data_IF_107310316637
#
_entry.id   IF_107310316637
#
_cell.length_a   1.000
_cell.length_b   1.000
_cell.length_c   1.000
_cell.angle_alpha   90.00
_cell.angle_beta   90.00
_cell.angle_gamma   90.00
#
_symmetry.space_group_name_H-M   'P 1'
#
loop_
_entity.id
_entity.type
_entity.pdbx_description
1 polymer ?
#
# COMPACT_ATOMS: atom_id res chain seq x y z
N UNK A 1 7.80 -54.85 -19.26
CA UNK A 1 8.59 -54.59 -19.97
C UNK A 1 9.34 -52.92 -20.82
N UNK A 2 10.26 -52.93 -19.90
CA UNK A 2 11.89 -51.80 -19.84
C UNK A 2 10.86 -50.48 -20.01
N UNK A 3 11.79 -50.21 -18.47
CA UNK A 3 11.87 -49.19 -18.36
C UNK A 3 13.12 -48.35 -19.56
N UNK A 4 13.02 -47.18 -19.74
CA UNK A 4 14.31 -46.16 -20.13
C UNK A 4 13.72 -44.92 -19.80
N UNK A 5 15.01 -44.66 -18.28
CA UNK A 5 15.64 -43.59 -17.44
C UNK A 5 16.26 -42.60 -18.76
N UNK A 6 16.25 -41.23 -18.08
CA UNK A 6 16.58 -39.94 -19.02
C UNK A 6 17.85 -40.07 -17.68
N UNK A 7 19.68 -39.95 -18.28
CA UNK A 7 20.33 -39.46 -17.79
C UNK A 7 20.08 -37.81 -17.91
N UNK A 8 20.37 -36.86 -16.91
CA UNK A 8 20.92 -35.36 -17.12
C UNK A 8 22.20 -34.90 -16.92
N UNK A 9 23.03 -34.34 -18.13
CA UNK A 9 24.39 -34.30 -17.99
C UNK A 9 24.49 -33.37 -17.54
N UNK A 10 25.63 -32.75 -16.37
CA UNK A 10 25.79 -31.58 -15.81
C UNK A 10 27.10 -31.28 -16.23
N UNK A 11 27.16 -29.94 -17.19
CA UNK A 11 28.27 -29.45 -17.58
C UNK A 11 29.19 -28.63 -16.52
N UNK A 12 30.14 -29.18 -15.77
CA UNK A 12 30.99 -28.44 -15.25
C UNK A 12 31.56 -27.29 -16.07
N UNK A 13 31.80 -25.96 -16.05
CA UNK A 13 32.75 -24.67 -16.57
C UNK A 13 33.82 -24.58 -15.79
N UNK A 14 35.18 -24.83 -15.72
CA UNK A 14 36.26 -24.92 -15.35
C UNK A 14 36.98 -23.66 -15.83
N UNK A 15 37.14 -22.46 -15.22
CA UNK A 15 38.05 -21.02 -15.39
C UNK A 15 38.47 -20.73 -14.87
N UNK A 16 40.01 -21.04 -15.54
CA UNK A 16 40.97 -20.55 -15.18
C UNK A 16 41.37 -19.29 -14.85
N UNK A 17 41.75 -19.30 -13.98
CA UNK A 17 42.15 -17.60 -13.27
C UNK A 17 43.91 -17.23 -13.95
N UNK A 18 43.88 -16.21 -14.92
CA UNK A 18 45.73 -15.71 -15.31
C UNK A 18 45.23 -14.65 -13.88
N UNK A 19 46.36 -14.72 -13.00
CA UNK A 19 46.35 -13.30 -12.04
C UNK A 19 47.66 -12.36 -12.97
N UNK A 20 47.20 -10.70 -12.40
CA UNK A 20 48.02 -9.97 -12.69
C UNK A 20 48.20 -9.11 -11.08
N UNK A 21 49.62 -9.04 -11.22
CA UNK A 21 49.73 -8.43 -9.98
C UNK A 21 49.91 -6.80 -10.12
N UNK A 22 49.20 -5.82 -9.20
CA UNK A 22 49.60 -4.84 -8.70
C UNK A 22 49.04 -3.44 -9.01
N UNK A 23 47.88 -2.76 -7.83
CA UNK A 23 47.80 -1.30 -7.69
C UNK A 23 47.06 -1.48 -6.38
N UNK A 24 47.92 -0.91 -5.44
CA UNK A 24 47.54 -0.67 -4.14
C UNK A 24 46.58 0.75 -4.34
N UNK A 25 44.95 0.70 -4.45
CA UNK A 25 44.31 1.63 -3.70
C UNK A 25 44.10 1.28 -2.71
N UNK A 26 43.81 2.55 -1.52
CA UNK A 26 43.35 2.21 -0.21
C UNK A 26 41.93 2.83 -0.12
N UNK A 27 40.75 1.65 -0.14
CA UNK A 27 39.28 2.24 -0.02
C UNK A 27 39.18 2.53 1.38
N UNK A 28 39.44 3.36 1.79
CA UNK A 28 38.19 3.79 2.79
C UNK A 28 37.21 3.49 2.92
N UNK A 29 36.93 2.55 3.69
CA UNK A 29 35.31 1.90 4.18
C UNK A 29 35.02 2.90 5.24
N UNK A 30 33.55 3.45 4.59
CA UNK A 30 32.41 4.10 5.07
C UNK A 30 31.57 2.99 5.83
N UNK A 31 31.78 2.65 7.30
CA UNK A 31 30.75 1.60 7.71
C UNK A 31 29.76 2.45 7.89
N UNK A 32 28.58 1.79 6.70
CA UNK A 32 27.23 1.64 6.69
C UNK A 32 27.13 0.89 8.24
N UNK A 33 26.78 1.95 9.27
CA UNK A 33 26.38 1.72 10.42
C UNK A 33 24.45 1.27 10.32
N UNK A 34 23.61 0.10 9.65
CA UNK A 34 22.45 0.81 9.87
C UNK A 34 21.95 -0.36 11.27
N UNK A 35 21.10 0.65 12.29
CA UNK A 35 20.91 0.19 13.27
C UNK A 35 20.54 -1.37 13.48
N UNK A 36 21.11 -2.02 13.71
CA UNK A 36 21.11 -3.85 14.04
C UNK A 36 19.50 -4.07 14.88
N UNK A 37 18.46 -4.09 14.60
CA UNK A 37 17.53 -4.26 15.20
C UNK A 37 15.68 -4.26 14.35
N UNK A 38 15.79 -3.96 13.58
CA UNK A 38 14.74 -3.51 12.92
C UNK A 38 14.12 -4.99 11.91
N UNK A 39 13.11 -5.56 11.93
CA UNK A 39 12.95 -6.95 11.17
C UNK A 39 13.08 -6.11 9.96
N UNK A 40 13.89 -6.53 8.95
CA UNK A 40 13.79 -6.45 7.11
C UNK A 40 11.90 -6.47 7.03
N UNK A 41 11.76 -5.12 6.45
CA UNK A 41 10.42 -5.30 5.36
C UNK A 41 10.47 -5.90 4.49
N UNK A 42 9.25 -6.78 4.65
CA UNK A 42 9.11 -7.98 3.33
C UNK A 42 9.50 -6.69 1.78
N UNK A 43 9.77 -7.12 0.98
CA UNK A 43 9.52 -6.40 -0.16
C UNK A 43 8.81 -7.09 -1.27
N UNK A 44 8.19 -7.66 -1.12
CA UNK A 44 7.12 -8.48 -2.14
C UNK A 44 5.31 -8.33 -1.15
N UNK A 45 4.33 -7.93 -1.60
CA UNK A 45 3.39 -7.96 -0.75
C UNK A 45 2.51 -9.31 -0.97
N UNK A 46 2.70 -9.99 -2.22
CA UNK A 46 2.22 -11.18 -2.35
C UNK A 46 2.76 -12.28 -1.24
N UNK A 47 4.29 -12.27 -1.07
CA UNK A 47 5.05 -12.97 -0.10
C UNK A 47 4.56 -12.95 1.07
N UNK A 48 4.26 -11.24 1.72
CA UNK A 48 3.99 -10.92 2.88
C UNK A 48 2.55 -11.75 3.28
N UNK A 49 1.71 -11.76 2.25
CA UNK A 49 0.43 -12.49 2.59
C UNK A 49 0.62 -13.60 2.39
N UNK A 50 0.56 -14.11 2.07
CA UNK A 50 1.16 -15.89 2.07
C UNK A 50 1.56 -15.79 3.58
N UNK A 51 2.88 -15.54 4.23
CA UNK A 51 3.25 -15.70 5.20
C UNK A 51 2.04 -15.28 6.32
N UNK A 52 1.27 -14.40 6.54
CA UNK A 52 0.29 -13.95 6.68
C UNK A 52 -1.02 -15.08 7.01
N UNK A 53 -1.47 -15.50 6.14
CA UNK A 53 -2.22 -16.75 5.61
C UNK A 53 -1.86 -17.78 6.27
N UNK A 54 -0.67 -18.13 6.19
CA UNK A 54 -0.35 -19.32 6.92
C UNK A 54 0.13 -19.53 8.40
N UNK A 55 0.48 -18.18 8.97
CA UNK A 55 0.74 -18.07 10.17
C UNK A 55 -1.02 -17.97 10.94
N UNK A 56 -2.14 -17.46 10.38
CA UNK A 56 -3.77 -18.09 10.64
C UNK A 56 -3.95 -19.32 10.71
N UNK A 57 -3.88 -20.05 9.71
CA UNK A 57 -4.11 -21.48 9.46
C UNK A 57 -3.24 -22.40 10.55
N UNK A 58 -1.90 -21.91 11.63
CA UNK A 58 -1.69 -22.49 12.49
C UNK A 58 -2.08 -21.97 14.08
N UNK A 59 -3.55 -21.32 14.06
CA UNK A 59 -4.05 -21.02 15.58
C UNK A 59 -2.94 -20.66 16.34
N UNK A 60 -1.51 -19.62 14.96
CA UNK A 60 -0.86 -18.72 16.32
C UNK A 60 -1.60 -17.76 16.55
N UNK A 61 -1.64 -17.00 17.92
CA UNK A 61 -1.93 -15.84 17.93
C UNK A 61 -1.35 -14.29 17.36
N UNK A 62 -2.18 -13.22 16.49
CA UNK A 62 -1.75 -12.48 15.70
C UNK A 62 -1.04 -11.68 16.39
N UNK A 63 0.48 -11.49 15.66
CA UNK A 63 2.07 -10.81 15.84
C UNK A 63 1.99 -9.68 15.85
N UNK A 64 0.99 -9.35 14.78
CA UNK A 64 1.08 -8.07 14.19
C UNK A 64 0.21 -7.26 13.52
N UNK A 65 -0.23 -6.01 13.65
CA UNK A 65 -1.11 -5.52 12.90
C UNK A 65 -0.43 -4.33 11.90
N UNK A 66 -1.28 -4.18 10.62
CA UNK A 66 -0.21 -3.25 9.51
C UNK A 66 -0.95 -1.82 9.75
N UNK A 67 -0.25 -0.99 9.63
CA UNK A 67 -0.88 0.23 9.22
C UNK A 67 -0.49 0.74 8.12
N UNK A 68 -1.73 1.50 7.35
CA UNK A 68 -1.99 1.97 6.03
C UNK A 68 -2.43 3.31 6.88
N UNK A 69 -1.21 4.30 5.98
CA UNK A 69 -1.83 5.82 6.04
C UNK A 69 -2.40 6.36 4.86
N UNK A 70 -3.76 6.58 5.33
CA UNK A 70 -4.48 7.47 4.06
C UNK A 70 -4.14 8.69 3.33
N UNK A 71 -4.21 8.48 2.14
CA UNK A 71 -3.59 9.64 1.09
C UNK A 71 -2.15 9.94 1.83
N UNK A 72 -1.73 8.84 2.29
CA UNK A 72 -0.07 8.92 2.67
C UNK A 72 0.00 10.09 3.88
N UNK A 73 -1.43 10.23 5.10
CA UNK A 73 -1.36 10.87 6.41
C UNK A 73 -0.53 10.61 6.92
N UNK A 74 -0.07 11.24 7.74
CA UNK A 74 0.91 10.90 8.89
C UNK A 74 1.00 12.35 10.39
N UNK A 75 0.60 11.98 11.13
CA UNK A 75 0.49 12.88 12.35
C UNK A 75 1.92 14.02 11.89
N UNK A 76 3.02 13.28 11.61
CA UNK A 76 3.97 14.53 11.46
C UNK A 76 3.85 15.13 9.99
N UNK A 77 3.21 14.74 9.35
CA UNK A 77 2.93 15.41 8.24
C UNK A 77 1.77 16.63 8.27
N UNK A 78 0.68 15.68 8.90
CA UNK A 78 -0.18 16.95 9.01
C UNK A 78 0.23 18.10 9.80
N UNK A 79 1.51 17.58 10.56
CA UNK A 79 1.80 19.11 11.67
C UNK A 79 2.73 19.78 11.19
N UNK A 80 3.15 19.08 9.91
CA UNK A 80 3.85 20.11 8.76
C UNK A 80 2.81 21.01 7.86
N UNK A 81 1.96 20.72 7.88
CA UNK A 81 0.91 21.18 6.86
C UNK A 81 1.23 20.83 5.81
N UNK A 82 1.43 19.71 5.48
CA UNK A 82 1.58 18.93 3.91
C UNK A 82 0.43 18.69 3.54
N UNK A 83 -0.13 18.62 2.19
CA UNK A 83 -0.98 18.35 0.94
C UNK A 83 -1.33 16.87 1.54
N UNK A 84 -2.35 16.40 1.08
CA UNK A 84 -2.62 15.56 0.69
C UNK A 84 -1.97 14.46 -0.74
N UNK A 85 -2.16 13.42 -0.79
CA UNK A 85 -1.14 12.58 -1.85
C UNK A 85 -0.10 13.68 -2.67
N UNK A 86 0.59 13.59 -1.63
CA UNK A 86 1.98 15.09 -2.30
C UNK A 86 2.70 14.03 -2.11
N UNK A 87 4.19 14.09 -2.84
CA UNK A 87 5.18 13.44 -2.90
C UNK A 87 6.07 13.75 -1.33
N UNK A 88 5.78 15.09 -0.61
CA UNK A 88 6.60 15.12 0.40
C UNK A 88 5.81 14.87 1.47
N UNK A 89 4.79 14.49 1.37
CA UNK A 89 3.95 13.75 2.36
C UNK A 89 4.15 11.98 2.65
N UNK A 90 4.49 11.48 1.42
CA UNK A 90 4.85 9.97 1.28
C UNK A 90 5.86 10.27 1.50
N UNK A 91 6.85 11.26 1.05
CA UNK A 91 8.55 10.40 1.85
C UNK A 91 8.16 10.99 3.34
N UNK A 92 7.48 11.79 4.09
CA UNK A 92 7.26 11.63 5.89
C UNK A 92 6.81 10.65 6.19
N UNK A 93 6.02 10.11 5.10
CA UNK A 93 5.68 8.23 5.56
C UNK A 93 6.26 7.40 5.32
N UNK A 94 7.17 7.70 4.51
CA UNK A 94 8.29 6.57 4.36
C UNK A 94 9.21 6.56 5.36
N UNK A 95 9.94 7.80 5.86
CA UNK A 95 10.76 8.00 6.93
C UNK A 95 10.15 7.89 8.16
N UNK A 96 8.90 8.07 8.64
CA UNK A 96 8.23 7.74 9.91
C UNK A 96 8.61 5.85 10.17
N UNK A 97 9.11 5.24 9.48
CA UNK A 97 9.27 4.04 10.25
C UNK A 97 7.97 3.33 10.40
N UNK A 98 7.20 3.95 10.98
CA UNK A 98 5.57 2.92 11.44
C UNK A 98 4.88 2.99 10.26
N UNK A 99 4.39 3.70 9.39
CA UNK A 99 3.58 3.19 8.19
C UNK A 99 4.39 2.32 7.42
N UNK A 100 3.24 1.14 7.42
CA UNK A 100 3.60 -0.25 6.60
C UNK A 100 3.32 -0.11 4.99
N UNK A 101 2.20 0.47 5.15
CA UNK A 101 1.56 0.71 3.43
C UNK A 101 1.15 2.18 3.29
N UNK A 102 0.85 3.09 2.18
CA UNK A 102 0.08 4.08 1.53
C UNK A 102 -1.14 3.84 1.30
N UNK A 103 -2.06 4.47 1.62
CA UNK A 103 -3.60 4.98 0.18
C UNK A 103 -3.14 5.91 -0.37
N UNK A 104 -3.26 5.84 -1.47
CA UNK A 104 -3.09 6.85 -2.58
C UNK A 104 -4.56 7.28 -3.73
N UNK A 105 -5.26 8.26 -4.13
CA UNK A 105 -5.68 8.55 -4.87
C UNK A 105 -5.91 8.31 -6.47
N UNK A 106 -6.23 7.20 -7.41
CA UNK A 106 -5.62 7.90 -8.90
C UNK A 106 -6.61 8.92 -9.51
N UNK A 107 -6.61 9.73 -10.92
CA UNK A 107 -7.42 9.82 -11.32
C UNK A 107 -6.62 10.01 -12.29
N UNK A 108 -7.43 9.75 -13.76
CA UNK A 108 -6.75 10.19 -15.69
C UNK A 108 -6.75 11.98 -15.32
N UNK A 109 -6.39 12.25 -16.30
CA UNK A 109 -6.32 13.82 -17.22
C UNK A 109 -6.63 13.48 -18.12
N UNK A 110 -7.04 14.69 -18.55
CA UNK A 110 -7.90 14.93 -20.00
C UNK A 110 -6.77 13.84 -21.24
N UNK A 111 -5.66 14.16 -20.76
CA UNK A 111 -4.50 13.60 -21.90
C UNK A 111 -4.12 12.27 -21.16
N UNK A 112 -5.09 11.44 -20.51
CA UNK A 112 -4.84 10.50 -19.90
C UNK A 112 -3.51 10.00 -19.09
N UNK A 113 -2.65 11.37 -18.22
CA UNK A 113 -1.87 11.32 -17.19
C UNK A 113 -2.34 10.72 -16.09
N UNK A 114 -2.18 9.59 -15.28
CA UNK A 114 -2.14 9.10 -14.20
C UNK A 114 -1.53 10.28 -12.59
N UNK A 115 -2.84 11.35 -11.77
CA UNK A 115 -2.08 11.67 -11.04
C UNK A 115 -2.86 10.87 -9.91
N UNK A 116 -2.08 11.55 -8.56
CA UNK A 116 -3.07 11.55 -7.34
C UNK A 116 -3.64 12.77 -6.88
N UNK A 117 -5.05 12.06 -7.26
CA UNK A 117 -6.14 13.63 -6.80
C UNK A 117 -7.49 12.42 -6.01
N UNK A 118 -7.87 13.04 -4.76
CA UNK A 118 -8.99 12.59 -4.60
C UNK A 118 -10.32 12.79 -5.25
N UNK A 119 -10.26 14.08 -5.39
CA UNK A 119 -11.88 14.34 -6.06
C UNK A 119 -11.91 14.53 -7.41
N UNK A 120 -12.71 14.44 -8.24
CA UNK A 120 -12.94 14.72 -9.53
C UNK A 120 -12.31 16.34 -9.72
N UNK A 121 -12.60 17.44 -8.43
CA UNK A 121 -12.32 18.84 -8.99
C UNK A 121 -11.10 18.83 -8.38
N UNK A 122 -10.06 19.49 -8.75
CA UNK A 122 -9.43 20.28 -8.22
C UNK A 122 -9.10 20.85 -6.81
N UNK A 123 -10.43 21.41 -7.18
CA UNK A 123 -10.52 22.66 -6.35
C UNK A 123 -9.87 23.01 -4.89
N UNK A 124 -10.57 21.22 -4.19
CA UNK A 124 -10.52 21.36 -2.58
C UNK A 124 -9.07 21.50 -1.96
N UNK A 125 -8.10 21.13 -3.00
CA UNK A 125 -6.65 20.57 -2.48
C UNK A 125 -5.82 20.89 -3.57
N UNK A 126 -6.25 22.21 -4.58
CA UNK A 126 -5.49 23.23 -5.27
C UNK A 126 -5.52 24.42 -5.79
N UNK A 127 -5.04 25.52 -5.84
CA UNK A 127 -5.58 26.61 -6.38
C UNK A 127 -6.21 26.68 -7.62
N UNK A 128 -6.78 25.61 -8.16
CA UNK A 128 -7.34 25.35 -9.73
C UNK A 128 -9.27 24.91 -8.97
N UNK A 129 -9.69 25.11 -9.98
CA UNK A 129 -10.96 25.12 -10.27
C UNK A 129 -11.56 24.34 -10.76
N UNK A 130 -11.07 23.48 -12.11
CA UNK A 130 -12.12 22.19 -13.38
C UNK A 130 -11.89 21.32 -12.25
N UNK A 131 -12.29 20.53 -13.17
CA UNK A 131 -12.16 18.90 -12.93
C UNK A 131 -10.98 18.37 -13.67
N UNK A 132 -10.55 17.87 -12.73
CA UNK A 132 -9.21 16.54 -13.61
C UNK A 132 -9.32 16.20 -15.18
N UNK A 133 -10.45 15.20 -15.12
CA UNK A 133 -10.61 15.13 -16.86
C UNK A 133 -10.73 15.79 -17.62
N UNK A 134 -10.74 17.35 -17.12
CA UNK A 134 -11.04 18.14 -18.07
C UNK A 134 -9.53 19.32 -18.28
N UNK A 135 -8.44 18.99 -17.52
CA UNK A 135 -7.35 19.45 -17.74
C UNK A 135 -6.03 18.44 -18.37
N UNK A 136 -5.51 18.91 -19.06
CA UNK A 136 -4.13 17.94 -19.33
C UNK A 136 -3.02 18.23 -18.15
N UNK A 137 -2.10 17.18 -18.02
CA UNK A 137 -0.91 17.23 -16.83
C UNK A 137 -0.50 18.64 -17.26
N UNK A 138 -0.30 19.30 -18.25
CA UNK A 138 0.52 19.96 -18.25
C UNK A 138 -0.36 21.15 -17.10
N UNK A 139 -1.20 21.49 -18.18
CA UNK A 139 -2.25 22.22 -17.02
C UNK A 139 -1.89 22.23 -15.47
N UNK A 140 -2.51 20.67 -15.07
CA UNK A 140 -2.58 20.56 -13.57
C UNK A 140 -1.27 20.71 -12.55
N UNK A 141 0.19 20.69 -13.38
CA UNK A 141 1.40 20.69 -12.99
C UNK A 141 1.87 22.47 -12.71
N UNK A 142 0.61 23.26 -13.47
CA UNK A 142 0.98 24.70 -13.09
C UNK A 142 0.04 24.78 -11.76
N UNK A 143 -0.69 24.14 -11.24
CA UNK A 143 -1.29 24.30 -10.11
C UNK A 143 -0.23 24.47 -8.48
N UNK A 144 -0.34 24.77 -7.80
CA UNK A 144 -0.06 24.91 -6.74
C UNK A 144 -0.94 23.82 -5.46
N UNK A 145 -0.77 22.84 -4.74
CA UNK A 145 -1.33 22.32 -4.02
C UNK A 145 -1.68 23.04 -2.55
N UNK A 146 -2.86 22.90 -1.94
CA UNK A 146 -3.40 23.91 -0.91
C UNK A 146 -3.09 22.81 0.47
N UNK A 147 -2.72 23.53 1.81
CA UNK A 147 -2.56 22.95 2.84
C UNK A 147 -4.39 22.88 3.36
N UNK A 148 -4.34 21.51 3.88
CA UNK A 148 -6.28 21.09 4.06
C UNK A 148 -6.85 22.02 5.22
N UNK A 149 -6.27 22.32 5.65
CA UNK A 149 -6.56 23.28 7.29
C UNK A 149 -7.27 24.59 7.10
N UNK A 150 -6.34 25.55 6.00
CA UNK A 150 -6.38 27.10 6.14
C UNK A 150 -6.38 27.34 4.57
N UNK A 151 -5.73 26.01 3.32
CA UNK A 151 -6.04 26.37 2.09
C UNK A 151 -5.11 27.45 1.35
N UNK A 152 -4.27 27.42 2.67
CA UNK A 152 -3.04 28.29 1.86
C UNK A 152 -1.96 27.17 0.73
N UNK A 153 -1.46 28.46 0.10
CA UNK A 153 -0.73 27.68 -1.41
C UNK A 153 0.81 27.30 -0.39
N UNK A 154 0.69 25.69 -1.09
CA UNK A 154 2.27 25.29 -0.34
C UNK A 154 3.61 25.37 -1.85
N UNK A 155 3.26 25.78 -2.81
CA UNK A 155 3.83 25.62 -3.83
C UNK A 155 4.33 24.21 -4.20
N UNK A 156 3.85 23.52 -3.73
CA UNK A 156 4.12 21.73 -3.45
C UNK A 156 3.10 21.55 -4.75
N UNK A 157 3.33 20.99 -5.62
CA UNK A 157 2.40 20.19 -6.67
C UNK A 157 2.00 18.91 -6.93
N UNK A 158 0.55 18.78 -7.93
CA UNK A 158 -0.08 17.48 -7.95
C UNK A 158 1.23 16.49 -8.66
N UNK A 159 1.72 15.44 -7.62
CA UNK A 159 2.40 14.14 -8.65
C UNK A 159 1.47 13.36 -9.60
N UNK A 160 2.41 12.98 -10.73
CA UNK A 160 2.01 11.64 -11.29
C UNK A 160 1.85 10.45 -10.67
N UNK A 161 1.21 9.59 -10.95
CA UNK A 161 1.54 8.15 -10.33
C UNK A 161 3.01 7.67 -10.70
N UNK A 162 3.43 7.83 -11.69
CA UNK A 162 4.99 7.43 -12.24
C UNK A 162 5.95 7.97 -11.03
N UNK A 163 5.53 9.45 -10.96
CA UNK A 163 6.48 9.57 -9.49
C UNK A 163 6.18 9.30 -8.35
N UNK A 164 5.35 8.85 -8.18
CA UNK A 164 4.85 8.10 -6.47
C UNK A 164 5.61 6.70 -6.28
N UNK A 165 5.50 6.09 -7.83
CA UNK A 165 6.00 4.76 -7.84
C UNK A 165 7.53 4.23 -7.81
N UNK A 166 8.42 5.78 -8.48
CA UNK A 166 9.87 5.96 -8.42
C UNK A 166 10.11 6.08 -6.94
N UNK A 167 9.54 6.99 -6.07
CA UNK A 167 9.89 7.46 -5.08
C UNK A 167 9.55 6.53 -3.97
N UNK A 168 8.88 5.40 -3.92
CA UNK A 168 8.18 4.62 -3.38
C UNK A 168 8.86 2.97 -3.75
N UNK A 169 9.80 2.63 -4.64
CA UNK A 169 9.35 1.58 -5.43
C UNK A 169 11.14 0.92 -4.44
N UNK A 170 10.63 -0.19 -3.62
CA UNK A 170 11.62 -1.27 -2.52
C UNK A 170 11.63 -0.07 -1.29
N UNK A 171 10.95 0.51 -0.94
CA UNK A 171 10.68 0.99 0.59
C UNK A 171 9.34 1.13 1.02
N UNK A 172 8.22 1.37 0.14
CA UNK A 172 6.77 1.60 0.59
C UNK A 172 5.86 0.55 -0.16
N UNK A 173 4.96 0.15 0.37
CA UNK A 173 3.97 -0.27 0.01
C UNK A 173 2.74 0.61 -0.70
N UNK A 174 1.66 0.21 -1.90
CA UNK A 174 0.61 1.21 -1.98
C UNK A 174 -0.70 0.23 -2.41
N UNK A 175 -1.39 1.08 -1.57
CA UNK A 175 -3.04 0.18 -2.23
C UNK A 175 -3.26 1.81 -3.14
N UNK A 176 -3.84 1.35 -4.13
CA UNK A 176 -4.32 2.55 -5.08
C UNK A 176 -5.77 2.41 -4.94
N UNK A 177 -6.34 3.54 -4.59
CA UNK A 177 -7.92 3.70 -4.41
C UNK A 177 -8.15 4.50 -5.90
N UNK A 178 -8.61 3.19 -6.87
CA UNK A 178 -9.16 4.13 -8.12
C UNK A 178 -10.73 4.01 -8.24
N UNK A 179 -11.36 3.16 -6.82
CA UNK A 179 -13.06 3.34 -7.30
C UNK A 179 -13.63 4.43 -7.33
N UNK A 180 -14.78 4.40 -8.43
CA UNK A 180 -15.15 5.13 -9.32
C UNK A 180 -14.50 6.41 -9.52
N UNK A 181 -13.18 6.04 -10.42
CA UNK A 181 -12.39 7.14 -10.89
C UNK A 181 -12.02 7.23 -12.47
N UNK A 182 -12.65 6.09 -12.98
CA UNK A 182 -12.70 6.19 -14.45
C UNK A 182 -10.94 5.72 -14.51
N UNK A 183 -10.35 5.18 -14.23
CA UNK A 183 -9.02 4.85 -14.72
C UNK A 183 -8.65 3.50 -15.43
N UNK A 184 -8.37 4.06 -16.74
CA UNK A 184 -7.91 2.99 -17.59
C UNK A 184 -7.31 1.63 -16.95
N UNK A 185 -8.28 0.68 -16.52
CA UNK A 185 -7.56 -0.72 -16.66
C UNK A 185 -6.23 -1.01 -17.10
N UNK A 186 -6.40 -0.91 -18.42
CA UNK A 186 -5.00 -1.60 -18.95
C UNK A 186 -4.08 -0.07 -19.35
N UNK A 187 -4.18 0.80 -19.24
CA UNK A 187 -3.00 1.72 -18.72
C UNK A 187 -2.35 1.48 -17.44
N UNK A 188 -3.05 1.90 -16.30
CA UNK A 188 -2.43 1.21 -14.78
C UNK A 188 -1.86 0.16 -14.85
N UNK A 189 -2.31 -1.21 -15.43
CA UNK A 189 -1.62 -2.31 -15.74
C UNK A 189 -0.32 -2.48 -16.60
N UNK A 190 -0.24 -1.24 -17.21
CA UNK A 190 1.18 -1.19 -18.35
C UNK A 190 2.19 -0.48 -17.42
N UNK A 191 1.39 0.44 -16.72
CA UNK A 191 2.01 1.38 -15.80
C UNK A 191 3.07 0.86 -14.73
N UNK A 192 1.85 -0.26 -13.96
CA UNK A 192 2.76 -1.22 -12.44
C UNK A 192 3.80 -1.39 -13.14
N UNK A 193 3.90 -2.19 -14.15
CA UNK A 193 4.74 -3.26 -15.50
C UNK A 193 6.22 -2.61 -15.51
N UNK A 194 5.75 -1.55 -16.07
CA UNK A 194 7.05 -0.27 -16.46
C UNK A 194 7.55 -0.44 -15.54
N UNK A 195 7.11 0.20 -14.38
CA UNK A 195 7.64 0.64 -13.25
C UNK A 195 8.18 -0.41 -12.19
N UNK A 196 8.29 -1.85 -12.73
CA UNK A 196 8.25 -3.21 -12.01
C UNK A 196 7.93 -2.62 -10.40
N UNK A 197 6.29 -2.01 -10.42
CA UNK A 197 5.38 -2.47 -8.70
C UNK A 197 4.90 -3.42 -8.66
N UNK A 198 4.63 -4.57 -9.68
CA UNK A 198 3.67 -5.57 -9.11
C UNK A 198 3.74 -6.05 -8.32
N UNK A 199 5.02 -6.26 -7.04
CA UNK A 199 5.02 -6.69 -5.84
C UNK A 199 5.05 -5.56 -4.99
N UNK A 200 4.21 -4.37 -4.99
CA UNK A 200 4.40 -3.63 -4.35
C UNK A 200 2.92 -2.78 -3.94
N UNK A 201 2.47 -3.12 -5.35
CA UNK A 201 0.53 -2.40 -5.28
C UNK A 201 0.29 -3.40 -5.19
N UNK A 202 -1.01 -3.03 -4.73
CA UNK A 202 -2.72 -3.37 -4.84
C UNK A 202 -3.90 -2.56 -5.03
N UNK A 203 -4.76 -2.96 -5.67
CA UNK A 203 -5.89 -2.21 -6.40
C UNK A 203 -6.84 -2.10 -5.72
N UNK A 204 -7.57 -1.28 -5.16
CA UNK A 204 -9.18 -0.87 -4.94
C UNK A 204 -9.68 -0.60 -5.74
N UNK A 205 -11.00 -1.37 -6.15
CA UNK A 205 -11.89 -0.84 -7.18
C UNK A 205 -13.37 -1.38 -6.95
N UNK A 206 -13.94 -1.47 -8.33
CA UNK A 206 -15.51 -2.35 -7.93
C UNK A 206 -15.00 -3.74 -8.89
N UNK A 207 -16.04 -4.81 -8.50
CA UNK A 207 -15.61 -5.82 -9.16
C UNK A 207 -15.48 -6.44 -10.61
N UNK A 208 -16.02 -5.96 -11.14
CA UNK A 208 -15.38 -5.76 -12.60
C UNK A 208 -14.10 -5.36 -12.97
N UNK A 209 -13.62 -3.97 -12.57
CA UNK A 209 -12.07 -3.47 -12.98
C UNK A 209 -11.70 -4.62 -12.21
N UNK A 210 -11.41 -4.89 -10.96
CA UNK A 210 -11.01 -6.18 -10.22
C UNK A 210 -10.25 -7.11 -11.31
N UNK A 211 -11.86 -7.81 -11.42
CA UNK A 211 -11.56 -9.49 -12.50
C UNK A 211 -10.66 -8.97 -13.86
N UNK A 212 -10.96 -7.53 -14.11
CA UNK A 212 -9.86 -7.58 -15.36
C UNK A 212 -8.65 -6.77 -15.12
N UNK A 213 -8.19 -6.68 -14.20
CA UNK A 213 -6.63 -6.90 -13.88
C UNK A 213 -6.48 -7.90 -13.61
N UNK A 214 -7.05 -9.38 -12.90
CA UNK A 214 -6.52 -10.19 -12.25
C UNK A 214 -6.65 -11.10 -13.78
N UNK A 215 -7.59 -10.82 -15.38
CA UNK A 215 -6.99 -11.39 -16.25
C UNK A 215 -6.24 -10.68 -17.35
N UNK A 216 -5.84 -9.76 -16.82
CA UNK A 216 -4.37 -8.95 -17.44
C UNK A 216 -3.21 -9.75 -16.77
N UNK A 217 -3.26 -9.59 -15.65
CA UNK A 217 -1.94 -10.50 -14.71
C UNK A 217 -2.25 -10.58 -13.25
N UNK A 218 -2.37 -11.80 -13.33
CA UNK A 218 -2.88 -12.64 -11.83
C UNK A 218 -2.26 -12.32 -10.84
N UNK A 219 -0.91 -11.67 -11.44
CA UNK A 219 0.32 -11.28 -9.66
C UNK A 219 -0.20 -9.78 -9.22
N UNK A 220 -1.21 -9.16 -10.13
CA UNK A 220 -1.24 -7.63 -9.89
C UNK A 220 -1.90 -7.84 -8.55
N UNK A 221 -2.02 -7.54 -7.55
CA UNK A 221 -3.34 -7.54 -6.34
C UNK A 221 -4.38 -6.73 -6.35
N UNK A 222 -5.60 -7.56 -5.91
CA UNK A 222 -6.52 -6.84 -5.93
C UNK A 222 -7.25 -7.09 -4.44
N UNK A 223 -7.76 -5.07 -4.08
CA UNK A 223 -8.54 -5.17 -2.86
C UNK A 223 -9.75 -5.09 -2.70
N UNK A 224 -10.52 -5.91 -3.04
CA UNK A 224 -12.46 -6.02 -3.16
C UNK A 224 -12.75 -5.71 -1.81
N UNK A 225 -13.96 -4.84 -1.92
CA UNK A 225 -14.72 -4.41 -0.83
C UNK A 225 -16.25 -5.58 -0.18
N UNK A 226 -16.11 -6.01 0.62
CA UNK A 226 -16.71 -7.27 0.85
C UNK A 226 -17.34 -6.87 2.55
N UNK A 227 -18.94 -7.64 2.34
CA UNK A 227 -19.99 -7.16 3.77
C UNK A 227 -20.07 -8.75 3.78
N UNK A 228 -19.90 -9.87 3.34
CA UNK A 228 -20.20 -11.58 3.51
C UNK A 228 -18.72 -12.23 3.85
N UNK A 229 -18.64 -13.15 4.14
CA UNK A 229 -17.42 -14.39 3.93
C UNK A 229 -17.66 -14.96 2.47
N UNK A 230 -18.83 -15.35 2.98
CA UNK A 230 -19.90 -15.47 0.74
C UNK A 230 -19.44 -15.07 -0.23
N UNK A 231 -18.91 -13.82 -0.24
CA UNK A 231 -18.59 -12.72 -1.06
C UNK A 231 -17.02 -12.70 -1.53
N UNK A 232 -16.45 -13.20 0.00
CA UNK A 232 -14.65 -12.88 0.12
C UNK A 232 -15.02 -14.19 -1.33
N UNK A 233 -15.60 -15.41 -0.65
CA UNK A 233 -14.85 -16.56 -0.92
C UNK A 233 -15.50 -16.59 -2.91
N UNK A 234 -16.26 -15.38 -3.44
CA UNK A 234 -16.20 -15.60 -4.90
C UNK A 234 -14.68 -15.07 -5.26
N UNK A 235 -14.16 -14.06 -4.51
CA UNK A 235 -12.70 -13.88 -5.38
C UNK A 235 -11.82 -14.93 -4.77
N UNK A 236 -11.81 -16.00 -4.52
CA UNK A 236 -10.87 -17.19 -4.32
C UNK A 236 -10.20 -17.28 -5.63
N UNK A 237 -11.26 -17.35 -6.53
CA UNK A 237 -10.52 -18.20 -7.78
C UNK A 237 -9.78 -16.98 -8.37
N UNK A 238 -9.42 -15.88 -8.21
CA UNK A 238 -8.40 -14.60 -8.39
C UNK A 238 -6.73 -14.99 -7.65
N UNK A 239 -6.13 -14.93 -8.17
CA UNK A 239 -4.69 -15.39 -7.05
C UNK A 239 -4.54 -14.06 -6.40
N UNK A 240 -4.88 -12.77 -6.68
CA UNK A 240 -4.58 -11.38 -6.26
C UNK A 240 -5.24 -11.69 -5.52
N UNK A 241 -6.45 -12.00 -4.62
CA UNK A 241 -7.43 -11.39 -4.03
C UNK A 241 -7.34 -12.30 -2.35
N UNK A 242 -6.21 -11.42 -1.67
CA UNK A 242 -6.21 -12.64 -0.44
C UNK A 242 -6.66 -11.23 0.67
N UNK A 243 -6.16 -10.18 0.23
CA UNK A 243 -6.86 -8.89 1.47
C UNK A 243 -8.29 -8.43 1.08
N UNK A 244 -9.18 -8.37 1.77
CA UNK A 244 -10.82 -7.54 1.67
C UNK A 244 -10.93 -6.66 2.66
N UNK A 245 -11.24 -5.62 1.54
CA UNK A 245 -11.69 -4.39 2.84
C UNK A 245 -13.31 -4.58 3.07
N UNK A 246 -13.64 -4.31 4.76
CA UNK A 246 -14.67 -4.43 5.19
C UNK A 246 -14.72 -3.13 6.14
N UNK A 247 -16.16 -2.15 6.18
CA UNK A 247 -16.86 -1.33 6.63
C UNK A 247 -17.17 -2.15 8.37
N UNK A 248 -16.56 -1.77 9.18
CA UNK A 248 -17.15 -1.62 10.36
C UNK A 248 -17.69 -0.63 11.19
N UNK A 249 -19.41 -1.43 11.32
CA UNK A 249 -20.29 -0.34 11.84
C UNK A 249 -20.33 -0.87 13.31
N UNK A 250 -19.72 0.12 14.03
CA UNK A 250 -20.13 0.25 15.39
C UNK A 250 -20.79 -0.85 16.48
N UNK A 251 -22.02 -0.73 16.25
CA UNK A 251 -23.14 -1.38 16.57
C UNK A 251 -23.77 -2.33 15.71
N UNK A 252 -22.59 -3.25 15.44
CA UNK A 252 -22.35 -4.60 14.40
C UNK A 252 -21.99 -5.34 15.14
N UNK A 253 -22.25 -6.92 15.28
CA UNK A 253 -21.25 -7.79 15.85
C UNK A 253 -19.98 -7.88 14.54
N UNK A 254 -19.70 -6.99 14.32
CA UNK A 254 -18.12 -6.91 13.53
C UNK A 254 -16.87 -7.90 14.29
N UNK A 255 -16.97 -7.90 15.54
CA UNK A 255 -16.26 -8.86 16.30
C UNK A 255 -16.02 -10.32 15.48
N UNK A 256 -16.35 -10.72 14.93
CA UNK A 256 -17.40 -11.98 14.62
C UNK A 256 -16.30 -11.93 13.14
N UNK A 257 -16.90 -11.49 12.07
CA UNK A 257 -16.15 -11.04 10.85
C UNK A 257 -15.11 -11.31 10.50
N UNK A 258 -13.84 -10.35 10.89
CA UNK A 258 -12.37 -10.17 10.60
C UNK A 258 -12.19 -12.24 11.31
N UNK A 259 -12.95 -12.57 12.30
CA UNK A 259 -11.93 -14.01 12.78
C UNK A 259 -12.91 -14.86 12.14
N UNK A 260 -13.97 -14.32 11.14
CA UNK A 260 -14.89 -15.65 9.81
C UNK A 260 -13.92 -15.31 8.84
N UNK A 261 -13.28 -14.30 8.30
CA UNK A 261 -12.44 -14.07 7.13
C UNK A 261 -10.97 -14.65 7.62
N UNK A 262 -10.61 -14.43 8.60
CA UNK A 262 -9.37 -15.43 8.94
C UNK A 262 -9.67 -16.54 8.82
N UNK A 263 -10.71 -17.58 9.64
CA UNK A 263 -10.89 -18.72 9.42
C UNK A 263 -11.09 -19.51 7.95
N UNK A 264 -11.67 -18.43 7.00
CA UNK A 264 -11.69 -18.82 5.84
C UNK A 264 -10.13 -18.90 5.14
N UNK A 265 -9.20 -18.46 5.45
CA UNK A 265 -7.76 -17.97 5.12
C UNK A 265 -7.75 -16.46 3.91
N UNK A 266 -8.50 -15.62 4.80
CA UNK A 266 -8.66 -14.17 4.37
C UNK A 266 -7.81 -13.16 4.23
N UNK A 267 -6.88 -12.06 4.56
CA UNK A 267 -6.82 -11.31 5.44
C UNK A 267 -8.06 -10.34 5.20
N UNK A 268 -7.90 -9.40 6.62
CA UNK A 268 -8.85 -7.98 6.73
C UNK A 268 -8.45 -6.80 6.44
N UNK A 269 -9.14 -6.19 6.01
CA UNK A 269 -8.68 -4.71 6.13
C UNK A 269 -9.62 -3.73 6.84
N UNK A 270 -9.51 -2.47 7.44
CA UNK A 270 -10.06 -1.44 7.87
C UNK A 270 -10.10 -0.20 7.95
N UNK A 271 -10.88 1.11 7.31
CA UNK A 271 -10.18 1.69 7.92
C UNK A 271 -11.01 2.67 8.99
N UNK A 272 -10.68 3.33 9.91
CA UNK A 272 -10.93 3.87 11.25
C UNK A 272 -11.20 5.36 11.02
N UNK A 273 -11.31 5.98 9.92
CA UNK A 273 -11.16 7.30 9.48
C UNK A 273 -12.29 8.58 10.43
N UNK A 274 -13.13 7.63 10.12
CA UNK A 274 -14.52 8.24 11.25
C UNK A 274 -14.04 8.21 12.75
N UNK A 275 -13.32 7.73 13.36
CA UNK A 275 -13.12 7.21 14.38
C UNK A 275 -11.67 8.06 15.17
N UNK A 276 -11.06 8.67 13.87
CA UNK A 276 -9.34 9.27 14.05
C UNK A 276 -9.33 10.15 15.58
N UNK A 277 -10.82 10.89 15.41
CA UNK A 277 -10.94 12.03 16.20
C UNK A 277 -11.00 11.96 17.55
N UNK A 278 -11.45 11.00 17.36
CA UNK A 278 -11.83 10.10 19.01
C UNK A 278 -10.65 9.62 19.64
N UNK A 279 -9.32 9.23 18.69
CA UNK A 279 -7.82 9.38 19.24
C UNK A 279 -7.62 10.29 19.72
N UNK A 280 -7.60 11.32 19.06
CA UNK A 280 -6.82 12.51 19.24
C UNK A 280 -7.43 13.44 20.45
N UNK A 281 -8.62 12.95 21.14
CA UNK A 281 -8.67 13.38 22.27
C UNK A 281 -8.95 12.10 23.66
N UNK A 282 -7.38 11.47 23.26
CA UNK A 282 -7.44 10.12 23.69
C UNK A 282 -8.12 9.28 24.48
N UNK A 283 -9.30 8.68 23.33
CA UNK A 283 -9.85 7.74 23.66
C UNK A 283 -9.92 6.63 22.57
N UNK A 284 -8.93 5.68 22.76
CA UNK A 284 -8.92 4.55 22.14
C UNK A 284 -10.15 3.50 22.38
N UNK A 285 -10.89 3.41 22.58
CA UNK A 285 -12.26 2.64 22.56
C UNK A 285 -12.60 2.08 21.34
N UNK A 286 -12.41 2.69 20.14
CA UNK A 286 -12.79 2.57 18.74
C UNK A 286 -11.68 1.66 18.51
N UNK A 287 -10.25 2.18 18.38
CA UNK A 287 -9.36 1.50 18.15
C UNK A 287 -9.04 0.10 18.62
N UNK A 288 -9.24 0.31 19.80
CA UNK A 288 -9.24 -1.03 21.07
C UNK A 288 -10.31 -2.54 20.25
N UNK A 289 -11.52 -1.81 20.19
CA UNK A 289 -12.26 -3.04 19.45
C UNK A 289 -11.71 -3.55 17.70
N UNK A 290 -11.38 -2.52 17.20
CA UNK A 290 -10.94 -2.85 15.62
C UNK A 290 -9.69 -4.00 16.28
N UNK A 291 -8.98 -3.74 17.21
CA UNK A 291 -7.75 -4.39 17.77
C UNK A 291 -8.05 -5.71 17.86
N UNK A 292 -9.49 -5.40 18.70
CA UNK A 292 -10.11 -7.39 19.53
C UNK A 292 -10.74 -7.93 18.30
N UNK A 293 -10.98 -7.20 17.24
CA UNK A 293 -11.80 -7.90 16.04
C UNK A 293 -10.66 -8.67 15.40
N UNK A 294 -9.81 -8.10 15.43
CA UNK A 294 -8.41 -8.97 14.43
C UNK A 294 -8.30 -8.86 13.49
N UNK A 295 -8.68 -7.99 12.77
CA UNK A 295 -8.24 -7.19 11.66
C UNK A 295 -7.07 -7.06 11.51
N UNK A 296 -6.16 -7.20 10.22
CA UNK A 296 -4.75 -7.54 9.87
C UNK A 296 -4.34 -6.29 9.72
N UNK A 297 -4.91 -5.31 8.72
CA UNK A 297 -4.61 -3.72 7.83
C UNK A 297 -5.98 -2.76 8.72
N UNK A 298 -5.14 -1.68 9.06
CA UNK A 298 -5.75 -0.75 9.84
C UNK A 298 -5.76 0.66 8.79
N UNK A 299 -6.18 0.92 8.29
CA UNK A 299 -6.11 2.77 7.73
C UNK A 299 -6.69 4.05 8.61
N UNK A 300 -5.72 4.93 8.61
CA UNK A 300 -5.72 5.53 9.88
C UNK A 300 -5.39 7.35 8.86
N UNK A 301 -5.46 8.23 9.49
CA UNK A 301 -4.89 9.74 9.03
C UNK A 301 -3.81 9.95 10.62
N UNK A 302 -3.83 9.10 10.76
CA UNK A 302 -2.53 9.48 12.40
C UNK A 302 -2.10 7.37 13.12
N UNK A 303 -1.22 7.80 11.90
CA UNK A 303 -0.38 6.56 11.71
C UNK A 303 0.68 6.15 12.97
N UNK A 304 1.10 7.03 13.40
CA UNK A 304 1.82 6.93 14.52
C UNK A 304 1.20 6.72 15.55
N UNK A 305 -0.50 7.25 15.99
CA UNK A 305 -1.01 7.11 17.20
C UNK A 305 -1.28 6.10 17.13
N UNK A 306 -1.68 5.43 15.99
CA UNK A 306 -2.14 3.59 16.26
C UNK A 306 -0.68 2.70 16.19
N UNK A 307 0.40 2.82 15.70
CA UNK A 307 0.82 2.71 16.37
C UNK A 307 1.66 2.76 17.60
N UNK A 308 2.00 3.99 18.12
CA UNK A 308 1.89 3.90 19.97
C UNK A 308 0.82 2.82 20.79
N UNK A 309 -0.62 2.98 19.98
CA UNK A 309 -1.28 2.04 21.00
C UNK A 309 -1.10 0.60 20.80
N UNK A 310 -0.68 0.09 19.63
CA UNK A 310 -0.18 -1.14 19.42
C UNK A 310 0.69 -1.67 19.45
N UNK A 311 2.26 -0.51 19.69
CA UNK A 311 3.03 -1.31 20.32
C UNK A 311 2.75 -1.86 21.97
N UNK A 312 2.00 -0.77 23.02
CA UNK A 312 1.54 -1.16 23.83
C UNK A 312 1.19 -2.55 24.09
N UNK A 313 0.30 -2.94 22.96
CA UNK A 313 -0.47 -3.93 23.15
C UNK A 313 0.43 -5.29 23.19
N UNK A 314 1.46 -4.84 22.15
CA UNK A 314 2.30 -5.89 21.93
C UNK A 314 2.27 -6.55 20.52
N UNK A 315 1.26 -5.76 19.38
CA UNK A 315 1.44 -6.55 17.88
C UNK A 315 2.24 -5.49 17.09
N UNK A 316 2.96 -4.73 17.39
CA UNK A 316 4.20 -3.88 16.33
C UNK A 316 5.56 -4.54 16.51
#
# INVERSE_FOLDING_TARGET
MKVLGYFSLALVCVVLSFGCSGCSEQQTGASDDQPTGAPSRPTDLMTLFYELIEQQAGENPRERVYIVAHRANTRAGINQRLPENSLEIIQVAIESGVVDMIEVDVRPTKDDVLVLMHDASVARTTNGTKNVSDMTYAEIRQLDMNREDDKVTTGIKVPTLKEVFELCKGKMFINLDIHGKNVPVGQLAALIKECGMTDQVMIYSKKDELVEYQNIDPNILIHPYVSTVAAANEYKQYPGAMLFQYGLKYDQDSDNFAREMRAAGCLTYTNILNYDKHMLSGNNTYLQKFVNSETDFIQTDYAEMVHEYLDVEGLR
#
